data_IF_504455214107
#
_entry.id   IF_504455214107
#
_cell.length_a   1.000
_cell.length_b   1.000
_cell.length_c   1.000
_cell.angle_alpha   90.00
_cell.angle_beta   90.00
_cell.angle_gamma   90.00
#
_symmetry.space_group_name_H-M   'P 1'
#
loop_
_entity.id
_entity.type
_entity.pdbx_description
1 polymer ?
#
# COMPACT_ATOMS: atom_id res chain seq x y z
N UNK A 1 6.40 7.82 -23.33
CA UNK A 1 7.40 8.94 -22.76
C UNK A 1 6.94 8.92 -21.64
N UNK A 2 6.32 8.19 -20.55
CA UNK A 2 5.93 7.61 -19.22
C UNK A 2 6.69 7.79 -18.60
N UNK A 3 8.06 6.96 -18.99
CA UNK A 3 8.93 6.58 -17.78
C UNK A 3 10.02 7.52 -17.34
N UNK A 4 9.77 8.68 -17.74
CA UNK A 4 10.38 10.06 -17.51
C UNK A 4 9.67 11.05 -16.12
N UNK A 5 8.31 10.94 -15.83
CA UNK A 5 7.85 11.31 -14.99
C UNK A 5 7.21 10.82 -13.51
N UNK A 6 7.51 9.27 -13.61
CA UNK A 6 7.08 8.49 -12.63
C UNK A 6 8.52 8.59 -11.75
N UNK A 7 9.25 8.69 -12.40
CA UNK A 7 10.68 8.93 -12.07
C UNK A 7 11.08 10.45 -10.98
N UNK A 8 10.18 10.86 -11.26
CA UNK A 8 10.56 11.89 -10.44
C UNK A 8 9.77 12.12 -8.58
N UNK A 9 8.92 10.49 -8.13
CA UNK A 9 8.06 10.81 -7.18
C UNK A 9 9.23 9.82 -6.23
N UNK A 10 9.74 8.74 -7.14
CA UNK A 10 10.66 7.54 -6.25
C UNK A 10 11.98 8.03 -6.70
N UNK A 11 12.49 9.01 -6.95
CA UNK A 11 14.32 9.42 -7.65
C UNK A 11 14.08 10.52 -7.32
N UNK A 12 14.51 11.16 -6.11
CA UNK A 12 15.19 12.04 -6.01
C UNK A 12 14.50 14.13 -6.49
N UNK A 13 13.70 14.20 -5.30
CA UNK A 13 12.86 15.12 -5.76
C UNK A 13 13.76 16.71 -4.60
N UNK A 14 15.25 16.51 -4.89
CA UNK A 14 16.08 17.31 -4.25
C UNK A 14 16.42 17.13 -2.80
N UNK A 15 17.85 17.36 -2.74
CA UNK A 15 18.12 17.08 -0.76
C UNK A 15 17.84 16.25 -0.36
N UNK A 16 17.71 15.16 -0.99
CA UNK A 16 17.99 13.76 -0.35
C UNK A 16 16.70 13.23 0.36
N UNK A 17 15.68 13.83 -0.30
CA UNK A 17 13.86 13.00 0.11
C UNK A 17 13.91 12.45 -1.02
N UNK A 18 13.78 10.89 -1.07
CA UNK A 18 13.05 10.14 -1.72
C UNK A 18 13.20 8.88 -1.00
N UNK A 19 11.72 8.00 -1.75
CA UNK A 19 12.09 6.18 -1.09
C UNK A 19 13.31 5.63 -0.87
N UNK A 20 14.43 6.23 -1.17
CA UNK A 20 15.77 5.37 -1.67
C UNK A 20 15.42 4.32 -2.64
N UNK A 21 14.67 4.12 -3.53
CA UNK A 21 14.66 2.78 -4.44
C UNK A 21 15.81 2.82 -5.27
N UNK A 22 16.62 3.76 -5.89
CA UNK A 22 17.32 3.91 -6.40
C UNK A 22 18.31 2.38 -6.53
N UNK A 23 18.54 2.66 -5.19
CA UNK A 23 19.70 1.41 -4.92
C UNK A 23 19.43 0.10 -5.16
N UNK A 24 18.49 -0.16 -4.42
CA UNK A 24 17.77 -1.58 -4.67
C UNK A 24 17.94 -1.85 -6.13
N UNK A 25 17.26 -0.67 -7.25
CA UNK A 25 17.00 -1.31 -8.78
C UNK A 25 18.63 -1.66 -8.81
N UNK A 26 19.72 -0.96 -8.96
CA UNK A 26 20.57 -1.06 -9.47
C UNK A 26 21.37 -2.23 -8.66
N UNK A 27 20.98 -3.05 -7.55
CA UNK A 27 21.25 -4.15 -7.36
C UNK A 27 20.30 -5.32 -8.45
N UNK A 28 19.97 -4.83 -9.01
CA UNK A 28 18.66 -5.78 -9.46
C UNK A 28 17.96 -6.15 -9.02
N UNK A 29 17.10 -5.66 -7.90
CA UNK A 29 15.89 -6.17 -6.91
C UNK A 29 14.80 -4.92 -7.71
N UNK A 30 14.27 -5.84 -8.39
CA UNK A 30 12.86 -4.90 -9.32
C UNK A 30 11.57 -5.80 -9.17
N UNK A 31 11.01 -6.32 -7.83
CA UNK A 31 9.62 -7.15 -7.05
C UNK A 31 9.65 -8.43 -7.61
N UNK A 32 10.98 -9.12 -8.54
CA UNK A 32 10.29 -9.93 -9.55
C UNK A 32 9.87 -11.20 -9.12
N UNK A 33 8.81 -11.57 -9.86
CA UNK A 33 8.08 -12.59 -9.32
C UNK A 33 7.44 -12.79 -7.30
N UNK A 34 7.19 -11.53 -7.62
CA UNK A 34 6.37 -10.97 -6.97
C UNK A 34 5.08 -10.63 -6.83
N UNK A 35 3.40 -11.05 -6.22
CA UNK A 35 2.41 -11.02 -6.93
C UNK A 35 1.56 -9.85 -5.94
N UNK A 36 0.80 -8.67 -6.46
CA UNK A 36 0.63 -7.50 -5.71
C UNK A 36 -1.00 -7.48 -6.58
N UNK A 37 -1.68 -7.19 -5.79
CA UNK A 37 -3.22 -7.04 -6.11
C UNK A 37 -3.49 -6.21 -5.82
N UNK A 38 -4.48 -4.98 -6.21
CA UNK A 38 -5.33 -3.78 -6.17
C UNK A 38 -6.75 -3.98 -5.60
N UNK A 39 -7.20 -3.81 -4.87
CA UNK A 39 -8.58 -4.33 -4.17
C UNK A 39 -9.01 -2.58 -4.59
N UNK A 40 -9.63 -2.58 -5.49
CA UNK A 40 -10.50 -1.33 -5.98
C UNK A 40 -11.24 -1.43 -6.68
N UNK A 41 -11.86 -0.05 -7.52
CA UNK A 41 -12.77 -0.06 -8.71
C UNK A 41 -12.78 -0.59 -9.73
N UNK A 42 -12.10 -1.67 -9.93
CA UNK A 42 -11.26 -2.13 -11.42
C UNK A 42 -9.70 -1.76 -11.54
N UNK A 43 -9.19 -2.26 -13.01
CA UNK A 43 -7.96 -2.28 -13.49
C UNK A 43 -7.96 -2.18 -15.29
N UNK A 44 -7.70 -1.20 -15.83
CA UNK A 44 -7.93 -1.05 -16.96
C UNK A 44 -6.05 -2.41 -17.86
N UNK A 45 -6.83 -3.51 -17.76
CA UNK A 45 -5.77 -4.54 -17.86
C UNK A 45 -4.71 -4.84 -19.39
N UNK A 46 -5.77 -3.76 -20.20
CA UNK A 46 -4.94 -3.33 -21.55
C UNK A 46 -4.13 -1.91 -21.58
N UNK A 47 -4.19 -1.34 -20.95
CA UNK A 47 -3.26 -0.39 -20.43
C UNK A 47 -1.57 -0.53 -21.07
N UNK A 48 -1.07 0.24 -22.13
CA UNK A 48 0.29 -0.05 -22.65
C UNK A 48 1.15 -0.42 -20.86
N UNK A 49 1.50 0.25 -19.99
CA UNK A 49 2.42 0.13 -19.49
C UNK A 49 1.93 -0.58 -18.23
N UNK A 50 0.95 -1.07 -17.72
CA UNK A 50 0.05 -2.37 -17.22
C UNK A 50 0.11 -3.70 -18.29
N UNK A 51 -0.44 -3.86 -19.10
CA UNK A 51 -0.76 -5.30 -19.71
C UNK A 51 0.47 -6.35 -19.81
N UNK A 52 1.55 -5.76 -19.84
CA UNK A 52 2.74 -6.65 -19.81
C UNK A 52 3.32 -7.56 -18.49
N UNK A 53 2.26 -7.09 -17.54
CA UNK A 53 2.80 -7.19 -15.89
C UNK A 53 1.24 -7.59 -15.60
N UNK A 54 0.26 -7.50 -16.24
CA UNK A 54 -1.20 -8.38 -15.85
C UNK A 54 -1.30 -9.80 -15.64
N UNK A 55 -1.52 -10.06 -14.43
CA UNK A 55 -1.81 -11.42 -14.25
C UNK A 55 -3.31 -11.74 -13.95
N UNK A 56 -3.95 -12.78 -14.67
CA UNK A 56 -4.88 -12.83 -14.77
C UNK A 56 -5.58 -14.04 -13.31
N UNK A 57 -4.65 -14.62 -12.82
CA UNK A 57 -4.64 -15.25 -11.74
C UNK A 57 -4.47 -14.35 -10.27
N UNK A 58 -4.54 -13.50 -10.39
CA UNK A 58 -4.87 -12.33 -9.12
C UNK A 58 -5.77 -10.92 -9.40
N UNK A 59 -6.45 -11.72 -10.35
CA UNK A 59 -7.37 -10.50 -11.26
C UNK A 59 -8.57 -11.05 -10.78
N UNK A 60 -9.89 -10.58 -10.18
CA UNK A 60 -11.03 -10.29 -10.38
C UNK A 60 -11.67 -9.64 -10.44
N UNK A 61 -13.25 -9.64 -11.09
CA UNK A 61 -14.58 -9.07 -10.90
C UNK A 61 -15.80 -9.81 -9.39
N UNK A 62 -15.54 -8.94 -8.39
CA UNK A 62 -16.26 -9.50 -7.44
C UNK A 62 -17.98 -8.64 -7.88
N UNK A 63 -17.54 -7.22 -8.61
CA UNK A 63 -18.78 -6.75 -8.42
C UNK A 63 -19.73 -7.30 -9.41
N UNK A 64 -19.74 -8.00 -10.60
CA UNK A 64 -19.78 -8.66 -11.67
C UNK A 64 -19.75 -10.29 -11.73
N UNK A 65 -19.02 -10.45 -11.09
CA UNK A 65 -18.70 -12.42 -10.53
C UNK A 65 -18.11 -12.65 -11.76
N UNK A 66 -17.49 -12.28 -12.87
CA UNK A 66 -16.40 -12.82 -13.32
C UNK A 66 -14.98 -12.56 -13.66
N UNK A 67 -14.04 -13.01 -14.43
CA UNK A 67 -12.83 -12.69 -14.46
C UNK A 67 -11.85 -11.38 -15.02
N UNK A 68 -12.88 -10.51 -15.31
CA UNK A 68 -12.60 -9.39 -15.99
C UNK A 68 -12.56 -8.45 -15.16
N UNK A 69 -11.11 -7.72 -14.86
CA UNK A 69 -11.84 -6.65 -13.71
C UNK A 69 -11.53 -5.01 -14.24
N UNK A 70 -11.97 -5.03 -15.85
CA UNK A 70 -11.97 -3.71 -16.56
C UNK A 70 -12.44 -2.80 -15.60
N UNK A 71 -12.40 -1.61 -15.99
CA UNK A 71 -13.20 -0.93 -14.99
C UNK A 71 -14.44 -0.52 -16.05
N UNK A 72 -15.82 -0.35 -15.34
CA UNK A 72 -16.61 0.58 -16.41
C UNK A 72 -16.25 2.22 -16.41
N UNK A 73 -16.31 2.30 -17.97
CA UNK A 73 -16.21 3.40 -18.47
C UNK A 73 -17.45 4.65 -17.95
N UNK A 74 -17.66 5.93 -17.63
CA UNK A 74 -18.72 6.81 -17.68
C UNK A 74 -17.85 7.96 -17.78
N UNK A 75 -19.02 9.30 -17.42
CA UNK A 75 -18.89 10.15 -18.36
C UNK A 75 -17.56 11.15 -17.03
N UNK A 76 -17.68 10.86 -16.04
CA UNK A 76 -17.17 11.27 -14.83
C UNK A 76 -15.32 10.63 -14.96
N UNK A 77 -15.26 9.60 -15.20
CA UNK A 77 -14.13 8.67 -14.93
C UNK A 77 -14.47 8.50 -13.47
N UNK A 78 -15.32 7.44 -13.07
CA UNK A 78 -15.22 7.17 -11.59
C UNK A 78 -14.68 6.48 -11.13
N UNK A 79 -14.30 5.66 -12.19
CA UNK A 79 -13.55 4.13 -12.18
C UNK A 79 -12.47 4.23 -12.09
N UNK A 80 -11.45 5.36 -12.06
CA UNK A 80 -10.46 5.58 -12.63
C UNK A 80 -9.45 5.18 -11.21
N UNK A 81 -9.45 4.89 -10.54
CA UNK A 81 -8.96 5.26 -8.76
C UNK A 81 -8.15 3.92 -8.50
N UNK A 82 -8.59 2.52 -9.15
CA UNK A 82 -7.40 1.13 -9.23
C UNK A 82 -6.32 1.38 -9.97
N UNK A 83 -6.72 1.82 -11.95
CA UNK A 83 -5.81 1.81 -12.55
C UNK A 83 -4.38 3.11 -12.22
N UNK A 84 -5.25 3.76 -11.35
CA UNK A 84 -4.06 4.72 -11.26
C UNK A 84 -3.35 4.37 -9.80
N UNK A 85 -3.85 3.72 -9.32
CA UNK A 85 -3.11 2.71 -8.45
C UNK A 85 -1.83 1.20 -8.59
N UNK A 86 -2.63 1.35 -9.47
CA UNK A 86 -1.61 -0.17 -10.48
C UNK A 86 -0.24 0.54 -10.84
N UNK A 87 -0.57 1.54 -11.72
CA UNK A 87 0.35 2.42 -12.07
C UNK A 87 1.83 3.16 -11.09
N UNK A 88 1.26 3.04 -9.56
CA UNK A 88 2.16 3.13 -9.08
C UNK A 88 3.50 2.50 -8.69
N UNK A 89 3.59 1.19 -9.50
CA UNK A 89 4.85 0.54 -9.55
C UNK A 89 5.89 1.24 -9.21
N UNK A 90 6.99 0.94 -8.16
CA UNK A 90 8.34 1.27 -8.67
C UNK A 90 9.06 0.91 -9.94
N UNK A 91 8.54 0.14 -10.53
CA UNK A 91 9.23 -0.33 -11.98
C UNK A 91 9.53 -0.06 -13.27
N UNK A 92 8.12 0.36 -13.22
CA UNK A 92 8.12 1.23 -14.70
C UNK A 92 9.15 1.99 -15.51
N UNK A 93 10.29 2.04 -14.77
CA UNK A 93 11.28 3.01 -14.91
C UNK A 93 12.66 2.81 -15.42
N UNK A 94 12.84 1.61 -15.75
CA UNK A 94 13.91 0.86 -16.06
C UNK A 94 14.26 0.96 -17.98
N UNK A 95 12.80 1.38 -18.47
CA UNK A 95 13.29 1.86 -19.62
C UNK A 95 13.88 2.85 -20.59
N UNK A 96 13.93 3.69 -19.59
CA UNK A 96 14.45 4.77 -19.88
C UNK A 96 15.39 5.57 -19.94
N UNK A 97 16.52 5.17 -18.81
CA UNK A 97 17.73 5.05 -18.53
C UNK A 97 18.94 4.77 -17.98
N UNK A 98 18.77 3.27 -18.52
CA UNK A 98 19.38 2.38 -18.49
C UNK A 98 19.03 1.49 -19.83
N UNK A 99 20.01 1.64 -20.94
CA UNK A 99 20.19 0.21 -21.92
C UNK A 99 20.28 -1.28 -21.46
N UNK A 100 19.61 -1.38 -20.48
CA UNK A 100 19.38 -2.55 -19.96
C UNK A 100 17.81 -2.76 -20.14
N UNK A 101 17.19 -3.45 -21.24
CA UNK A 101 15.85 -3.70 -21.16
C UNK A 101 15.96 -4.96 -20.32
N UNK A 102 15.87 -5.03 -19.11
CA UNK A 102 15.04 -5.97 -18.73
C UNK A 102 14.22 -7.10 -19.23
N UNK A 103 14.12 -7.99 -19.72
CA UNK A 103 13.28 -8.84 -20.48
C UNK A 103 12.70 -9.58 -19.47
N UNK A 104 11.67 -9.40 -18.96
CA UNK A 104 10.76 -10.15 -18.76
C UNK A 104 9.61 -9.31 -17.59
N UNK A 105 8.63 -9.77 -16.87
CA UNK A 105 7.34 -9.14 -15.68
C UNK A 105 8.11 -8.99 -14.19
N UNK A 106 8.17 -7.92 -14.24
CA UNK A 106 8.76 -7.61 -12.65
C UNK A 106 7.84 -7.73 -11.55
N UNK A 107 6.52 -6.86 -11.14
CA UNK A 107 5.69 -6.97 -10.35
C UNK A 107 4.14 -7.50 -11.18
N UNK A 108 3.66 -8.31 -11.11
CA UNK A 108 2.44 -8.62 -11.44
C UNK A 108 1.56 -7.54 -10.41
N UNK A 109 0.45 -6.91 -11.62
CA UNK A 109 -0.21 -5.58 -11.62
C UNK A 109 -1.23 -6.41 -11.71
N UNK A 110 -2.15 -6.40 -10.52
CA UNK A 110 -3.58 -7.22 -10.51
C UNK A 110 -4.75 -6.66 -9.98
N UNK A 111 -5.83 -6.49 -10.58
CA UNK A 111 -7.30 -5.63 -9.82
C UNK A 111 -8.23 -6.35 -9.91
N UNK A 112 -8.67 -6.07 -8.58
CA UNK A 112 -9.69 -6.42 -8.12
C UNK A 112 -11.09 -5.62 -8.08
N UNK A 113 -11.87 -5.93 -8.91
CA UNK A 113 -12.82 -4.89 -9.21
C UNK A 113 -13.73 -5.40 -8.15
N UNK A 114 -14.03 -4.30 -7.10
CA UNK A 114 -14.83 -4.63 -5.85
C UNK A 114 -15.60 -3.39 -5.21
N UNK A 115 -15.42 -1.79 -5.99
CA UNK A 115 -15.74 -0.74 -5.46
C UNK A 115 -16.75 -0.40 -6.36
N UNK A 116 -17.29 -1.09 -7.14
CA UNK A 116 -17.97 -0.40 -8.63
C UNK A 116 -19.56 -1.00 -8.51
N UNK A 117 -19.96 -1.06 -6.89
CA UNK A 117 -21.42 -1.16 -6.66
C UNK A 117 -21.38 -1.52 -5.31
N UNK A 118 -22.45 -2.37 -4.57
CA UNK A 118 -22.55 -2.57 -3.50
C UNK A 118 -21.67 -2.91 -2.69
N UNK A 119 -20.96 -2.41 -1.70
CA UNK A 119 -19.72 -3.01 -0.76
C UNK A 119 -20.79 -3.58 0.20
N UNK A 120 -20.66 -4.80 0.24
CA UNK A 120 -21.00 -5.88 1.29
C UNK A 120 -19.37 -6.83 1.99
N UNK A 121 -19.92 -7.00 3.72
CA UNK A 121 -18.64 -7.64 3.96
C UNK A 121 -18.46 -9.43 2.97
N UNK A 122 -19.36 -9.68 2.62
CA UNK A 122 -19.46 -10.78 1.55
C UNK A 122 -18.27 -10.29 0.25
N UNK A 123 -18.52 -9.20 -0.08
CA UNK A 123 -17.18 -8.50 -1.50
C UNK A 123 -16.48 -8.42 -0.58
N UNK A 124 -16.03 -7.82 0.64
CA UNK A 124 -14.59 -7.51 1.24
C UNK A 124 -14.06 -9.09 1.57
N UNK A 125 -14.79 -9.96 2.04
CA UNK A 125 -14.34 -11.39 2.55
C UNK A 125 -13.73 -11.68 1.10
N UNK A 126 -14.73 -11.58 -0.14
CA UNK A 126 -13.89 -12.27 -1.33
C UNK A 126 -12.75 -11.98 -1.47
N UNK A 127 -12.99 -10.50 -1.83
CA UNK A 127 -11.79 -9.52 -2.66
C UNK A 127 -10.38 -10.16 -1.59
N UNK A 128 -10.49 -10.10 -0.25
CA UNK A 128 -9.42 -10.16 0.36
C UNK A 128 -9.12 -11.88 0.60
N UNK A 129 -9.83 -13.04 0.45
CA UNK A 129 -9.32 -13.98 0.31
C UNK A 129 -9.08 -14.36 -1.36
N UNK A 130 -9.13 -13.80 -2.27
CA UNK A 130 -9.16 -14.00 -3.89
C UNK A 130 -7.30 -14.91 -3.62
N UNK A 131 -7.34 -16.03 -4.35
CA UNK A 131 -5.93 -16.83 -4.54
C UNK A 131 -4.77 -16.67 -3.36
N UNK A 132 -4.61 -16.93 -2.55
CA UNK A 132 -4.14 -16.22 -0.86
C UNK A 132 -2.86 -16.87 -1.58
N UNK A 133 -2.42 -18.03 -2.08
CA UNK A 133 -1.30 -18.72 -2.89
C UNK A 133 -0.66 -18.44 -3.63
N UNK A 134 -1.32 -17.74 -4.41
CA UNK A 134 -0.46 -17.21 -5.51
C UNK A 134 0.15 -15.42 -5.02
N UNK A 135 -1.09 -14.71 -4.82
CA UNK A 135 -0.89 -13.71 -4.57
C UNK A 135 -0.15 -13.17 -3.22
N UNK A 136 0.62 -12.17 -3.07
CA UNK A 136 1.98 -11.83 -2.11
C UNK A 136 0.91 -11.01 -1.12
N UNK A 137 0.80 -9.59 -2.03
CA UNK A 137 0.48 -8.36 -0.96
C UNK A 137 -0.82 -8.27 -1.94
N UNK A 138 -1.93 -7.31 -0.89
CA UNK A 138 -2.86 -6.76 -1.58
C UNK A 138 -2.78 -5.30 -1.08
N UNK A 139 -3.03 -4.14 -1.77
CA UNK A 139 -2.55 -3.30 -1.61
C UNK A 139 -4.41 -2.40 -1.19
N UNK A 140 -4.57 -1.93 -0.75
CA UNK A 140 -6.32 -1.23 -0.03
C UNK A 140 -6.20 0.04 0.20
N UNK A 141 -7.02 0.66 -0.29
CA UNK A 141 -7.36 2.58 0.31
C UNK A 141 -9.02 2.70 0.51
N UNK A 142 -9.81 1.85 0.96
CA UNK A 142 -11.44 1.60 1.29
C UNK A 142 -11.54 1.23 2.96
N UNK A 143 -12.57 1.70 3.77
CA UNK A 143 -12.99 1.78 4.72
C UNK A 143 -14.00 2.30 4.82
N UNK A 144 -14.68 2.85 6.51
CA UNK A 144 -15.77 3.70 6.29
C UNK A 144 -15.49 4.93 5.95
N UNK A 145 -16.73 5.51 6.23
CA UNK A 145 -16.34 7.05 5.51
C UNK A 145 -15.94 7.95 6.32
N UNK A 146 -14.71 8.61 5.70
CA UNK A 146 -13.67 9.87 6.36
C UNK A 146 -14.34 11.17 6.87
N UNK A 147 -15.11 10.46 7.44
CA UNK A 147 -16.86 12.19 7.94
C UNK A 147 -15.97 12.52 9.23
N UNK A 148 -14.74 11.83 10.06
CA UNK A 148 -14.81 12.50 11.73
C UNK A 148 -15.81 11.94 12.81
N UNK A 149 -16.76 10.75 12.18
CA UNK A 149 -17.70 10.81 12.72
C UNK A 149 -18.01 9.15 13.10
N UNK A 150 -17.80 8.49 12.05
CA UNK A 150 -18.21 7.39 11.70
C UNK A 150 -17.02 5.96 12.73
N UNK A 151 -17.59 5.17 13.07
CA UNK A 151 -16.74 4.34 14.03
C UNK A 151 -16.99 2.78 12.96
N UNK A 152 -16.45 2.25 12.35
CA UNK A 152 -16.52 0.61 11.95
C UNK A 152 -15.33 0.31 11.03
N UNK A 153 -16.20 -0.77 10.99
CA UNK A 153 -14.75 -1.95 10.50
C UNK A 153 -15.04 -3.15 9.79
N UNK A 154 -14.31 -4.66 9.49
CA UNK A 154 -14.66 -5.31 8.99
C UNK A 154 -15.27 -6.18 9.91
N UNK A 155 -16.56 -6.55 9.10
CA UNK A 155 -17.77 -7.49 9.15
C UNK A 155 -16.92 -9.14 9.62
N UNK A 156 -17.73 -9.80 9.76
CA UNK A 156 -17.16 -11.28 10.58
C UNK A 156 -16.53 -11.98 9.29
N UNK A 157 -17.07 -11.83 8.37
CA UNK A 157 -16.64 -12.77 7.23
C UNK A 157 -15.22 -11.92 6.47
N UNK A 158 -15.27 -10.44 6.25
CA UNK A 158 -13.91 -9.51 6.12
C UNK A 158 -12.72 -9.88 7.56
N UNK A 159 -13.18 -9.86 8.79
CA UNK A 159 -12.27 -10.00 9.85
C UNK A 159 -11.76 -11.41 9.69
N UNK A 160 -12.76 -12.39 9.13
CA UNK A 160 -12.24 -14.28 8.80
C UNK A 160 -10.93 -14.09 8.05
N UNK A 161 -11.54 -13.38 6.56
CA UNK A 161 -10.62 -13.55 5.72
C UNK A 161 -8.77 -12.96 5.99
N UNK A 162 -9.32 -11.61 6.66
CA UNK A 162 -8.03 -11.47 7.05
C UNK A 162 -7.12 -12.77 7.95
N UNK A 163 -7.51 -12.82 8.63
CA UNK A 163 -6.93 -14.08 9.42
C UNK A 163 -6.38 -15.36 8.87
N UNK A 164 -7.73 -15.90 8.37
CA UNK A 164 -7.23 -16.72 6.93
C UNK A 164 -6.12 -16.40 6.15
N UNK A 165 -6.04 -15.32 5.67
CA UNK A 165 -4.80 -14.65 5.02
C UNK A 165 -3.37 -14.58 5.73
N UNK A 166 -3.47 -13.89 6.76
CA UNK A 166 -2.24 -13.92 7.54
C UNK A 166 -1.77 -15.36 8.07
N UNK A 167 -2.64 -16.27 8.23
CA UNK A 167 -2.58 -18.13 8.72
C UNK A 167 -2.42 -18.62 8.01
N UNK A 168 -2.49 -18.70 6.50
CA UNK A 168 -2.89 -20.11 5.43
C UNK A 168 -1.90 -19.10 4.33
N UNK A 169 -2.09 -18.11 3.89
CA UNK A 169 -1.60 -17.08 2.64
C UNK A 169 -0.05 -17.42 2.40
N UNK A 170 -0.02 -17.28 1.27
CA UNK A 170 1.97 -17.54 0.47
C UNK A 170 2.18 -18.56 1.12
N UNK A 171 1.31 -20.12 1.65
CA UNK A 171 2.47 -21.35 2.23
C UNK A 171 1.98 -21.47 3.54
N UNK A 172 1.41 -20.59 4.22
CA UNK A 172 1.52 -20.25 5.84
C UNK A 172 2.23 -19.34 6.20
N UNK A 173 2.92 -18.31 5.62
CA UNK A 173 4.04 -16.79 5.71
C UNK A 173 3.01 -15.99 5.90
N UNK A 174 1.79 -15.92 5.25
CA UNK A 174 0.36 -15.00 5.55
C UNK A 174 0.80 -14.16 4.56
N UNK A 175 -0.52 -13.50 4.05
CA UNK A 175 -0.88 -12.66 3.09
C UNK A 175 -0.33 -11.44 3.77
N UNK A 176 0.26 -10.34 2.86
CA UNK A 176 0.83 -8.88 3.26
C UNK A 176 -0.69 -7.97 2.98
N UNK A 177 -1.16 -7.21 3.54
CA UNK A 177 -2.43 -6.16 3.84
C UNK A 177 -1.70 -4.88 3.72
N UNK A 178 -1.41 -4.40 2.76
CA UNK A 178 -1.04 -3.02 2.87
C UNK A 178 -2.55 -1.97 2.87
N UNK A 179 -2.68 -0.93 3.58
CA UNK A 179 -3.72 -0.09 3.62
C UNK A 179 -3.18 1.06 3.51
N UNK A 180 -4.11 2.29 3.04
CA UNK A 180 -4.03 3.80 3.20
C UNK A 180 -4.47 4.16 4.71
N UNK A 181 -3.96 4.81 5.36
CA UNK A 181 -4.96 5.38 6.39
C UNK A 181 -6.11 6.34 6.66
N UNK A 182 -6.37 6.49 5.58
CA UNK A 182 -7.72 7.56 5.44
C UNK A 182 -6.94 9.15 4.59
N UNK A 183 -8.33 9.27 4.41
CA UNK A 183 -8.31 10.96 4.02
C UNK A 183 -9.40 12.30 4.62
N UNK A 184 -9.48 11.60 6.06
CA UNK A 184 -10.43 12.85 6.44
C UNK A 184 -9.76 13.60 7.64
N UNK A 185 -8.14 14.32 7.36
CA UNK A 185 -8.11 15.20 8.33
C UNK A 185 -8.87 16.46 7.89
N UNK A 186 -9.16 16.61 6.66
CA UNK A 186 -9.98 18.07 6.88
C UNK A 186 -11.15 18.22 8.05
N UNK A 187 -11.90 16.74 7.83
CA UNK A 187 -13.10 16.43 9.08
C UNK A 187 -12.60 16.15 10.40
N UNK A 188 -11.46 16.40 10.90
CA UNK A 188 -10.75 15.96 11.55
C UNK A 188 -11.34 14.29 12.78
N UNK A 189 -10.84 13.58 10.67
CA UNK A 189 -11.24 12.22 11.28
C UNK A 189 -9.80 11.63 12.65
N UNK A 190 -9.82 10.33 13.08
CA UNK A 190 -8.99 9.58 13.77
C UNK A 190 -8.87 7.65 12.92
N UNK A 191 -7.68 7.76 12.09
CA UNK A 191 -7.41 6.63 12.32
C UNK A 191 -7.40 5.40 12.60
N UNK A 192 -7.93 5.29 14.58
CA UNK A 192 -8.05 4.18 14.87
C UNK A 192 -10.08 3.92 14.78
N UNK A 193 -10.67 4.82 14.27
CA UNK A 193 -11.96 4.61 14.05
C UNK A 193 -12.38 4.05 13.20
N UNK A 194 -11.39 3.84 12.68
CA UNK A 194 -11.59 2.42 11.22
C UNK A 194 -10.65 1.68 11.38
N UNK A 195 -11.73 0.30 11.31
CA UNK A 195 -10.88 -0.92 12.01
C UNK A 195 -10.30 -1.97 10.65
N UNK A 196 -10.10 -1.40 9.51
CA UNK A 196 -9.48 -1.95 8.73
C UNK A 196 -8.38 -1.21 8.79
N UNK A 197 -7.75 -0.13 8.95
CA UNK A 197 -6.41 0.68 9.14
C UNK A 197 -6.16 0.56 10.47
N UNK A 198 -6.81 -0.08 11.55
CA UNK A 198 -6.62 -0.04 12.80
C UNK A 198 -6.43 -1.61 12.93
N UNK A 199 -6.38 -2.33 12.13
CA UNK A 199 -5.99 -4.08 12.40
C UNK A 199 -5.03 -4.26 12.42
N UNK A 200 -4.50 -5.26 13.35
CA UNK A 200 -2.86 -5.56 13.63
C UNK A 200 -2.50 -6.24 11.84
N UNK A 201 -3.75 -6.88 11.30
CA UNK A 201 -3.46 -7.78 9.82
C UNK A 201 -2.66 -6.58 9.07
N UNK A 202 -3.59 -5.52 9.38
CA UNK A 202 -3.07 -4.61 8.12
C UNK A 202 -2.05 -3.79 8.15
N UNK A 203 -0.74 -3.38 7.21
CA UNK A 203 0.19 -2.41 7.48
C UNK A 203 -0.30 -0.95 6.54
N UNK A 204 -0.64 -0.76 7.84
CA UNK A 204 -1.50 0.91 7.64
C UNK A 204 -0.29 2.07 7.40
N UNK A 205 -0.07 2.93 6.15
CA UNK A 205 0.60 3.80 5.57
C UNK A 205 0.06 5.26 5.54
N UNK A 206 0.47 6.34 6.02
CA UNK A 206 0.10 7.43 5.95
C UNK A 206 0.95 8.06 4.69
N UNK A 207 0.75 9.25 4.16
CA UNK A 207 1.31 10.25 3.41
C UNK A 207 2.08 11.33 3.92
N UNK A 208 3.08 11.27 3.35
CA UNK A 208 3.68 12.85 3.31
C UNK A 208 3.70 14.02 2.32
N UNK A 209 3.73 14.93 2.89
CA UNK A 209 3.92 16.03 0.78
C UNK A 209 5.70 16.11 0.47
N UNK A 210 6.01 16.72 -0.73
CA UNK A 210 6.61 16.89 -1.07
C UNK A 210 7.71 17.64 -0.27
N UNK A 211 7.21 18.26 0.58
CA UNK A 211 8.21 19.11 1.96
C UNK A 211 8.29 18.28 2.93
N UNK A 212 7.93 17.29 2.86
CA UNK A 212 7.89 16.10 4.10
C UNK A 212 7.24 16.53 5.24
N UNK A 213 5.91 17.37 4.96
CA UNK A 213 5.03 17.83 5.73
C UNK A 213 4.01 16.94 6.11
N UNK A 214 2.90 17.17 7.08
CA UNK A 214 1.68 16.43 7.34
C UNK A 214 0.95 17.30 6.50
N UNK A 215 0.27 16.47 5.07
CA UNK A 215 -0.79 16.65 3.89
C UNK A 215 -2.15 17.12 4.75
N UNK A 216 -2.86 18.02 4.02
CA UNK A 216 -4.15 18.14 4.77
C UNK A 216 -5.33 17.19 5.07
N UNK A 217 -5.42 16.28 4.18
CA UNK A 217 -6.17 15.13 4.28
C UNK A 217 -5.60 13.88 5.20
N UNK A 218 -4.46 13.92 5.65
CA UNK A 218 -3.67 12.80 6.42
C UNK A 218 -4.75 13.01 7.50
N UNK A 219 -4.77 11.50 8.03
CA UNK A 219 -5.42 11.42 9.38
C UNK A 219 -4.33 10.42 10.52
N UNK A 220 -4.40 10.81 11.68
CA UNK A 220 -3.43 10.78 12.58
C UNK A 220 -3.50 9.54 13.61
N UNK A 221 -3.25 8.74 13.87
CA UNK A 221 -3.53 7.38 14.70
C UNK A 221 -2.60 6.64 14.91
N UNK A 222 -2.76 5.67 16.00
CA UNK A 222 -1.59 4.94 16.43
C UNK A 222 -1.25 3.45 15.81
N UNK A 223 -2.52 3.23 15.46
CA UNK A 223 -2.09 1.98 14.30
C UNK A 223 -1.09 2.23 13.16
N UNK A 224 -1.36 3.59 12.74
CA UNK A 224 -0.29 3.85 11.57
C UNK A 224 1.78 3.34 12.19
N UNK A 225 1.71 2.39 10.72
CA UNK A 225 3.09 1.93 10.63
C UNK A 225 3.91 2.72 10.11
N UNK A 226 3.82 3.18 9.18
CA UNK A 226 5.09 3.94 8.26
C UNK A 226 4.52 4.99 7.48
N UNK A 227 5.13 5.34 6.44
CA UNK A 227 4.46 6.54 5.64
C UNK A 227 5.37 6.79 4.12
N UNK A 228 5.11 6.94 3.24
CA UNK A 228 5.39 7.36 1.73
C UNK A 228 4.94 8.12 1.11
N UNK A 229 5.77 8.99 0.18
CA UNK A 229 5.03 10.15 -0.03
C UNK A 229 3.60 10.41 -0.72
N UNK A 230 3.10 11.29 -1.15
CA UNK A 230 1.53 11.13 -2.11
C UNK A 230 1.84 12.78 -2.50
N UNK A 231 0.82 13.80 -1.98
CA UNK A 231 0.60 15.17 -2.46
C UNK A 231 0.10 15.76 -1.06
N UNK A 232 -0.49 17.04 -1.22
CA UNK A 232 -0.89 17.39 -0.25
C UNK A 232 -0.92 19.40 -0.22
N UNK A 233 0.24 19.64 -0.35
CA UNK A 233 0.77 20.99 -0.18
C UNK A 233 0.39 21.92 -1.76
N UNK A 234 -0.83 23.02 -1.37
CA UNK A 234 -0.58 23.68 -3.15
C UNK A 234 0.61 23.87 -3.51
N UNK A 235 0.31 23.85 -4.80
CA UNK A 235 1.96 24.21 -5.09
C UNK A 235 2.90 23.14 -5.95
N UNK A 236 2.56 21.76 -4.86
CA UNK A 236 3.47 20.74 -4.54
C UNK A 236 3.50 20.15 -5.58
N UNK A 237 4.41 19.00 -5.95
CA UNK A 237 3.89 17.79 -6.91
C UNK A 237 3.33 16.54 -6.13
N UNK A 238 2.36 16.11 -7.16
CA UNK A 238 1.46 15.29 -6.89
C UNK A 238 1.90 13.65 -7.45
N UNK A 239 1.03 13.21 -7.13
CA UNK A 239 1.76 11.01 -7.84
C UNK A 239 1.18 10.92 -9.50
N UNK A 240 2.44 10.48 -9.88
CA UNK A 240 2.18 10.54 -11.25
C UNK A 240 1.79 9.18 -11.61
N UNK A 241 0.92 8.63 -12.66
CA UNK A 241 1.06 7.12 -11.98
C UNK A 241 0.42 7.34 -14.20
N UNK A 242 -0.64 5.87 -13.93
CA UNK A 242 -1.43 5.76 -15.60
C UNK A 242 -3.01 5.95 -15.09
N UNK A 243 -3.78 6.31 -15.66
CA UNK A 243 -5.06 6.53 -16.05
C UNK A 243 -5.68 6.30 -16.87
N UNK A 244 -7.18 6.05 -16.52
CA UNK A 244 -8.40 5.69 -17.76
C UNK A 244 -7.75 5.79 -19.16
N UNK A 245 -8.45 4.95 -19.96
CA UNK A 245 -8.40 5.89 -21.51
C UNK A 245 -6.89 5.68 -22.12
N UNK A 246 -5.94 4.67 -21.26
CA UNK A 246 -4.58 4.77 -21.94
C UNK A 246 -3.61 5.53 -21.74
N UNK A 247 -4.28 6.33 -20.41
CA UNK A 247 -3.51 7.69 -20.29
C UNK A 247 -3.06 7.75 -19.05
N UNK A 248 -2.39 9.09 -18.77
CA UNK A 248 -1.37 9.59 -18.16
C UNK A 248 -2.14 10.93 -17.29
N UNK A 249 -1.95 10.25 -15.65
CA UNK A 249 -2.03 10.85 -14.89
C UNK A 249 -0.97 12.03 -13.92
N UNK A 250 -0.99 13.15 -13.36
CA UNK A 250 0.13 13.64 -12.86
C UNK A 250 -0.67 13.94 -11.36
N UNK A 251 -1.53 13.56 -11.11
CA UNK A 251 -2.70 14.64 -10.14
C UNK A 251 -3.21 13.76 -9.34
N UNK A 252 -2.58 12.46 -9.20
CA UNK A 252 -3.32 11.52 -8.03
C UNK A 252 -2.40 11.61 -6.99
N UNK A 253 -3.57 11.81 -5.82
CA UNK A 253 -3.86 11.99 -4.44
C UNK A 253 -4.07 11.49 -3.20
N UNK A 254 -4.00 11.92 -1.76
CA UNK A 254 -4.57 11.11 -1.01
C UNK A 254 -3.77 10.30 -0.15
N UNK A 255 -4.00 9.55 0.52
CA UNK A 255 -3.41 7.99 1.34
C UNK A 255 -3.51 7.48 0.06
N UNK A 256 -4.54 7.22 -0.60
CA UNK A 256 -4.85 5.97 -1.44
C UNK A 256 -3.53 5.84 -2.16
N UNK A 257 -2.77 6.97 -2.60
CA UNK A 257 -1.33 7.11 -3.81
C UNK A 257 -0.24 6.66 -2.54
N UNK A 258 -0.32 6.77 -1.47
CA UNK A 258 0.84 6.28 -0.66
C UNK A 258 0.83 4.99 -0.46
N UNK A 259 -0.14 4.10 -0.65
CA UNK A 259 -0.52 2.81 0.25
C UNK A 259 0.30 1.53 -1.19
N UNK A 260 -0.34 1.93 -2.12
CA UNK A 260 0.54 1.50 -3.63
C UNK A 260 2.24 1.45 -3.53
N UNK A 261 2.54 3.02 -2.76
CA UNK A 261 4.21 3.06 -3.24
C UNK A 261 4.64 2.00 -2.04
N UNK A 262 4.20 1.87 -1.00
CA UNK A 262 4.40 0.71 -0.11
C UNK A 262 4.33 -0.47 -0.41
N UNK A 263 3.03 -1.17 -0.91
CA UNK A 263 3.24 -2.10 -1.80
C UNK A 263 4.08 -2.79 -2.39
N UNK A 264 4.39 -1.45 -3.21
CA UNK A 264 5.67 -1.52 -4.04
C UNK A 264 6.74 -2.23 -4.01
N UNK A 265 7.44 -1.17 -2.55
CA UNK A 265 8.34 -1.23 -1.67
C UNK A 265 8.91 -2.53 -0.99
N UNK A 266 7.34 -3.36 -0.61
CA UNK A 266 7.18 -4.52 0.29
C UNK A 266 7.39 -5.52 -0.74
N UNK A 267 7.42 -4.98 -1.99
CA UNK A 267 7.36 -6.39 -3.43
C UNK A 267 9.29 -6.62 -3.52
N UNK A 268 9.82 -5.12 -3.19
CA UNK A 268 10.75 -5.72 -3.65
C UNK A 268 11.71 -6.17 -2.25
N UNK A 269 11.37 -5.89 -0.94
CA UNK A 269 11.67 -6.60 0.05
C UNK A 269 11.65 -8.17 -0.11
N UNK A 270 10.26 -8.75 -0.43
CA UNK A 270 10.18 -9.80 -0.59
C UNK A 270 10.76 -10.48 -2.07
N UNK A 271 11.44 -10.02 -2.75
CA UNK A 271 11.91 -10.49 -3.87
C UNK A 271 13.50 -10.54 -3.14
N UNK A 272 14.36 -9.63 -1.77
CA UNK A 272 15.44 -9.84 -1.45
C UNK A 272 15.34 -11.29 -0.69
N UNK A 273 13.97 -11.77 0.08
CA UNK A 273 13.70 -12.59 0.56
C UNK A 273 12.23 -12.99 0.87
N UNK A 274 11.93 -14.35 -0.14
CA UNK A 274 10.58 -14.59 0.17
C UNK A 274 10.23 -15.57 1.01
N UNK A 275 10.67 -15.43 2.32
CA UNK A 275 11.03 -16.23 3.50
C UNK A 275 10.07 -15.85 4.41
N UNK A 276 10.05 -13.77 3.98
CA UNK A 276 9.43 -13.11 5.12
C UNK A 276 8.27 -13.38 5.29
N UNK A 277 7.31 -13.55 6.50
CA UNK A 277 6.10 -13.77 6.67
C UNK A 277 5.76 -12.21 6.75
N UNK A 278 4.26 -12.20 7.05
CA UNK A 278 3.16 -11.44 7.16
C UNK A 278 3.56 -9.84 8.62
N UNK A 279 4.48 -11.15 9.42
CA UNK A 279 4.83 -9.95 10.41
C UNK A 279 6.26 -9.34 10.59
N UNK A 280 7.44 -10.47 9.91
CA UNK A 280 8.59 -10.07 9.70
C UNK A 280 8.77 -8.84 8.74
N UNK A 281 7.44 -8.18 7.44
CA UNK A 281 7.26 -7.25 7.14
C UNK A 281 7.48 -6.16 7.94
N UNK A 282 6.44 -6.58 8.86
CA UNK A 282 5.70 -5.00 9.26
C UNK A 282 7.28 -4.83 10.40
N UNK A 283 8.14 -5.36 11.33
CA UNK A 283 8.95 -5.45 11.74
C UNK A 283 10.08 -4.85 11.34
N UNK A 284 10.61 -5.13 10.10
CA UNK A 284 11.46 -4.53 8.69
C UNK A 284 11.00 -2.89 8.30
N UNK A 285 9.84 -2.69 8.26
CA UNK A 285 9.32 -1.28 8.07
C UNK A 285 9.59 -1.23 9.11
N UNK A 286 9.07 -0.95 10.20
CA UNK A 286 9.51 -0.50 11.63
C UNK A 286 11.13 -0.29 12.09
N UNK A 287 12.16 -0.68 11.65
CA UNK A 287 13.58 -1.14 12.21
C UNK A 287 14.07 -0.20 10.78
N UNK A 288 13.45 0.16 9.36
CA UNK A 288 14.04 0.86 8.43
C UNK A 288 13.68 2.05 7.78
N UNK A 289 12.40 2.48 8.74
CA UNK A 289 11.62 3.66 8.19
C UNK A 289 12.26 4.91 9.10
N UNK A 290 12.28 5.92 8.28
CA UNK A 290 13.33 7.23 8.57
C UNK A 290 12.32 8.67 9.48
N UNK A 291 12.29 9.08 10.04
CA UNK A 291 12.00 10.20 10.81
C UNK A 291 12.72 11.25 9.89
N UNK A 292 13.35 11.19 9.22
CA UNK A 292 14.38 12.47 8.77
C UNK A 292 13.48 13.21 7.60
N UNK A 293 13.66 14.09 7.73
CA UNK A 293 12.91 15.23 6.74
C UNK A 293 11.42 15.12 6.98
N UNK A 294 10.84 14.32 7.98
CA UNK A 294 9.01 14.60 7.76
C UNK A 294 9.41 16.04 9.32
N UNK A 295 8.56 16.26 8.93
CA UNK A 295 7.98 17.32 9.94
C UNK A 295 6.78 17.29 10.63
N UNK A 296 6.78 16.63 12.02
CA UNK A 296 5.92 16.65 12.42
C UNK A 296 5.85 17.47 14.37
N UNK A 297 4.94 17.74 14.93
CA UNK A 297 4.71 18.01 16.11
C UNK A 297 4.75 17.30 16.99
N UNK A 298 4.28 16.32 16.62
CA UNK A 298 4.08 14.58 17.46
C UNK A 298 5.02 13.90 17.70
N UNK A 299 6.12 14.11 17.29
CA UNK A 299 7.43 13.08 17.34
C UNK A 299 8.09 12.60 18.09
N UNK A 300 7.81 11.89 18.97
CA UNK A 300 8.37 11.14 20.14
C UNK A 300 8.96 9.72 20.57
N UNK A 301 10.51 9.62 21.38
CA UNK A 301 10.97 8.72 21.31
C UNK A 301 10.10 7.35 22.43
N UNK A 302 10.35 6.84 22.01
CA UNK A 302 9.40 4.82 22.85
C UNK A 302 10.30 4.54 23.26
N UNK A 303 9.87 4.04 24.02
CA UNK A 303 10.65 3.12 25.15
C UNK A 303 11.98 2.50 24.99
N UNK A 304 12.25 1.81 23.39
CA UNK A 304 13.17 1.44 22.70
C UNK A 304 14.42 1.78 21.61
N UNK A 305 13.90 3.87 22.34
CA UNK A 305 14.97 4.82 21.50
C UNK A 305 14.44 5.24 20.06
N UNK A 306 13.09 4.72 19.18
CA UNK A 306 12.81 5.02 18.49
C UNK A 306 11.80 6.03 18.45
N UNK A 307 11.92 6.89 17.12
CA UNK A 307 11.01 8.27 17.02
C UNK A 307 9.57 7.31 16.50
N UNK A 308 8.58 8.16 17.12
CA UNK A 308 7.05 7.11 16.27
C UNK A 308 6.47 9.03 16.40
N UNK A 309 5.85 8.61 15.57
CA UNK A 309 4.55 9.60 15.13
C UNK A 309 3.29 9.23 14.88
N UNK A 310 2.14 9.93 15.31
CA UNK A 310 0.80 9.33 14.98
C UNK A 310 -0.02 9.99 13.71
N UNK A 311 1.10 11.09 12.73
CA UNK A 311 0.98 11.55 11.44
C UNK A 311 1.54 10.31 10.71
N UNK A 312 2.89 10.07 11.60
CA UNK A 312 3.86 9.47 10.09
C UNK A 312 4.30 7.79 11.00
N UNK A 313 3.82 7.66 11.65
CA UNK A 313 4.29 6.39 12.18
C UNK A 313 5.74 6.04 12.84
N UNK A 314 6.65 5.12 12.38
CA UNK A 314 8.18 4.77 12.39
C UNK A 314 8.69 6.07 11.09
N UNK A 315 8.18 6.76 10.58
CA UNK A 315 8.57 7.55 9.10
C UNK A 315 8.88 7.34 8.06
N UNK A 316 9.22 7.73 6.90
CA UNK A 316 9.72 7.40 5.55
C UNK A 316 9.79 6.02 5.38
N UNK A 317 9.52 5.12 4.34
CA UNK A 317 9.71 3.98 4.03
C UNK A 317 11.03 4.02 3.14
N UNK A 318 11.99 3.63 3.56
CA UNK A 318 13.14 3.17 2.54
C UNK A 318 13.64 2.06 2.26
N UNK A 319 13.31 1.87 1.08
CA UNK A 319 13.20 1.21 -0.09
C UNK A 319 14.38 -0.10 0.02
N UNK A 320 15.99 0.85 -0.49
CA UNK A 320 17.24 0.16 -0.38
C UNK A 320 17.85 -0.57 1.44
N UNK A 321 16.97 0.37 1.93
CA UNK A 321 17.17 -0.37 4.03
C UNK A 321 16.00 -1.47 4.00
N UNK A 322 15.22 -1.49 3.58
CA UNK A 322 14.21 -2.93 3.69
C UNK A 322 14.88 -4.22 2.90
N UNK A 323 15.56 -3.94 1.72
CA UNK A 323 16.44 -4.93 0.87
C UNK A 323 17.10 -5.48 1.64
N UNK A 324 17.92 -4.46 2.61
CA UNK A 324 19.12 -4.73 3.04
C UNK A 324 18.89 -5.75 4.26
N UNK A 325 17.79 -5.20 4.72
CA UNK A 325 17.31 -5.96 6.62
C UNK A 325 16.73 -7.01 5.60
N UNK A 326 16.35 -7.15 5.17
CA UNK A 326 15.58 -8.54 4.45
C UNK A 326 16.08 -9.78 4.30
N UNK A 327 17.61 -9.33 3.48
CA UNK A 327 18.33 -10.28 3.03
C UNK A 327 18.96 -11.17 4.41
N UNK A 328 19.20 -10.42 5.22
CA UNK A 328 19.60 -10.83 6.82
C UNK A 328 18.95 -11.38 7.93
N UNK A 329 17.53 -10.69 7.42
CA UNK A 329 16.34 -11.21 8.54
C UNK A 329 16.14 -12.32 8.85
N UNK A 330 16.16 -12.86 10.22
CA UNK A 330 15.81 -13.75 11.05
C UNK A 330 14.55 -13.84 11.16
N UNK A 331 13.49 -14.75 10.63
CA UNK A 331 12.20 -14.32 10.97
C UNK A 331 11.62 -14.68 12.63
N UNK A 332 10.98 -14.01 13.06
CA UNK A 332 10.26 -13.52 14.33
C UNK A 332 10.02 -15.00 14.53
N UNK A 333 10.01 -15.14 16.41
CA UNK A 333 9.36 -16.10 16.84
C UNK A 333 7.37 -16.20 16.55
N UNK A 334 6.71 -17.64 17.02
CA UNK A 334 5.47 -17.49 16.56
C UNK A 334 4.60 -16.14 17.97
N UNK A 335 3.46 -15.67 17.33
CA UNK A 335 2.52 -14.58 17.27
C UNK A 335 2.14 -15.16 19.17
N UNK A 336 2.48 -14.30 19.98
CA UNK A 336 1.40 -14.88 21.70
C UNK A 336 0.49 -13.38 21.64
N UNK A 337 -0.62 -14.18 22.14
CA UNK A 337 -1.46 -13.35 22.21
C UNK A 337 -1.89 -13.50 23.97
N UNK A 338 -1.47 -12.44 24.68
CA UNK A 338 -2.11 -12.37 26.19
C UNK A 338 -3.69 -11.51 26.56
N UNK A 339 -4.38 -13.17 26.54
CA UNK A 339 -5.73 -11.92 26.98
C UNK A 339 -6.31 -11.86 28.38
N UNK A 340 -6.56 -10.20 29.06
CA UNK A 340 -6.97 -10.18 29.97
C UNK A 340 -8.65 -10.38 30.07
N UNK A 341 -9.85 -10.93 30.54
CA UNK A 341 -11.22 -10.71 30.66
C UNK A 341 -11.41 -9.71 31.53
N UNK A 342 -11.68 -8.93 31.51
CA UNK A 342 -12.53 -7.51 32.73
C UNK A 342 -13.68 -8.38 32.55
N UNK A 343 -14.81 -8.17 34.05
CA UNK A 343 -15.76 -8.48 34.01
C UNK A 343 -16.88 -6.95 33.26
N UNK A 344 -17.57 -8.09 32.42
CA UNK A 344 -18.27 -6.13 31.97
C UNK A 344 -19.27 -5.70 33.17
N UNK A 345 -18.65 -4.14 33.15
CA UNK A 345 -19.63 -3.17 33.86
C UNK A 345 -20.79 -3.08 33.20
N UNK A 346 -21.55 -3.88 33.98
CA UNK A 346 -22.81 -2.92 33.72
C UNK A 346 -23.13 -1.67 33.81
N UNK A 347 -23.52 -0.64 32.86
CA UNK A 347 -23.53 0.87 32.52
C UNK A 347 -24.54 1.43 32.66
#
# INVERSE_FOLDING_TARGET
MMALSTLLLLQNRGHGIDMNVQPAWQEGIIGRGVVVTILDDGLEKDHPDLARNYDPQASYDVNNHDENPMPRYDLLDSNRHGTRCAGEKPILLINVFVHVSYKGPTIYTVGVRMLDGDVTDAVEARSLSLNPQHIDIYSASWGPDDDGKTVDGPGELATRAFIEGVTRGRSGKGSIFVWASGNGGRDHDNCNCDGYTNSIWTLSISSATEAGRVPWYSEACSSTLATTYSSGSPGEKQVVTTDLHHSCTSGHTGTSASAPLAAGICALALEANKGLTWRDMQHIVVRTAKPANLRSPDWTVNGVGRNVSHSFGYGLMDASAMVKLARIWKTVPEQHKCEVSAPHADK
#
